data_IF_092483156456
#
_entry.id   IF_092483156456
#
_cell.length_a   1.000
_cell.length_b   1.000
_cell.length_c   1.000
_cell.angle_alpha   90.00
_cell.angle_beta   90.00
_cell.angle_gamma   90.00
#
_symmetry.space_group_name_H-M   'P 1'
#
loop_
_entity.id
_entity.type
_entity.pdbx_description
1 polymer ?
#
# COMPACT_ATOMS: atom_id res chain seq x y z
N UNK A 1 -11.75 -36.37 -1.26
CA UNK A 1 -10.92 -35.53 -0.47
C UNK A 1 -9.66 -37.00 -0.16
N UNK A 2 -8.00 -36.49 -1.05
CA UNK A 2 -6.89 -37.30 -0.50
C UNK A 2 -6.52 -36.43 0.46
N UNK A 3 -6.28 -37.97 1.42
CA UNK A 3 -6.30 -37.43 2.77
C UNK A 3 -4.66 -37.61 2.74
N UNK A 4 -3.70 -37.60 1.92
CA UNK A 4 -2.24 -37.80 1.33
C UNK A 4 -1.60 -36.84 1.89
N UNK A 5 -1.93 -35.33 2.01
CA UNK A 5 -0.87 -34.19 1.95
C UNK A 5 -1.28 -33.41 3.06
N UNK A 6 -1.59 -33.75 4.31
CA UNK A 6 -0.99 -32.75 5.28
C UNK A 6 -0.12 -32.73 5.79
N UNK A 7 0.11 -31.47 5.82
CA UNK A 7 1.75 -31.06 6.89
C UNK A 7 1.98 -31.59 7.96
N UNK A 8 3.19 -31.93 7.87
CA UNK A 8 3.60 -33.59 8.76
C UNK A 8 3.42 -32.97 10.12
N UNK A 9 3.12 -31.37 10.45
CA UNK A 9 2.70 -31.18 11.78
C UNK A 9 1.67 -31.75 12.77
N UNK A 10 0.65 -31.96 11.32
CA UNK A 10 -0.61 -31.47 12.09
C UNK A 10 -1.20 -33.42 11.73
N UNK A 11 0.22 -34.28 11.13
CA UNK A 11 -0.27 -36.14 10.78
C UNK A 11 0.24 -36.00 12.67
N UNK A 12 1.28 -35.17 13.36
CA UNK A 12 1.40 -35.64 14.39
C UNK A 12 0.76 -35.59 15.19
N UNK A 13 0.06 -34.76 15.55
CA UNK A 13 -0.92 -33.55 16.21
C UNK A 13 -2.06 -35.01 16.47
N UNK A 14 -2.63 -35.10 14.80
CA UNK A 14 -4.01 -35.87 15.06
C UNK A 14 -3.53 -37.50 15.64
N UNK A 15 -1.95 -37.97 15.31
CA UNK A 15 -1.80 -39.63 16.00
C UNK A 15 -1.14 -39.51 17.53
N UNK A 16 -1.27 -38.27 17.94
CA UNK A 16 -0.91 -37.92 19.28
C UNK A 16 -2.50 -38.25 19.81
N UNK A 17 -3.30 -37.18 19.49
CA UNK A 17 -5.02 -37.19 20.12
C UNK A 17 -5.40 -38.50 19.84
N UNK A 18 -5.46 -39.49 18.90
CA UNK A 18 -5.83 -40.69 19.13
C UNK A 18 -5.50 -42.01 19.68
N UNK A 19 -3.81 -41.33 20.03
CA UNK A 19 -2.95 -42.01 20.53
C UNK A 19 -3.52 -42.03 22.44
N UNK A 20 -3.62 -40.39 22.98
CA UNK A 20 -4.24 -40.50 24.15
C UNK A 20 -5.73 -40.87 24.38
N UNK A 21 -6.40 -41.53 23.25
CA UNK A 21 -7.72 -42.36 23.66
C UNK A 21 -8.86 -41.30 23.67
N UNK A 22 -8.41 -39.47 23.17
CA UNK A 22 -9.73 -38.68 23.01
C UNK A 22 -10.59 -38.53 21.88
N UNK A 23 -9.54 -39.16 20.88
CA UNK A 23 -10.52 -39.21 19.62
C UNK A 23 -10.51 -40.85 18.90
N UNK A 24 -11.42 -41.70 18.54
CA UNK A 24 -11.01 -42.93 17.51
C UNK A 24 -11.20 -43.15 16.61
N UNK A 25 -10.66 -42.07 16.32
CA UNK A 25 -9.85 -42.07 14.57
C UNK A 25 -9.59 -40.61 14.34
N UNK A 26 -8.73 -40.86 13.27
CA UNK A 26 -8.36 -39.33 12.64
C UNK A 26 -9.38 -38.89 12.11
N UNK A 27 -10.20 -39.30 11.54
CA UNK A 27 -11.83 -39.16 11.08
C UNK A 27 -12.10 -38.29 12.23
N UNK A 28 -12.41 -38.52 13.43
CA UNK A 28 -13.15 -37.57 14.11
C UNK A 28 -12.68 -36.83 14.70
N UNK A 29 -11.76 -36.73 14.69
CA UNK A 29 -10.58 -35.04 15.38
C UNK A 29 -10.97 -34.30 14.04
N UNK A 30 -10.26 -34.76 13.04
CA UNK A 30 -11.07 -33.65 11.81
C UNK A 30 -12.05 -33.32 11.79
N UNK A 31 -13.24 -34.03 12.65
CA UNK A 31 -14.77 -33.82 12.47
C UNK A 31 -15.00 -32.94 13.39
N UNK A 32 -14.54 -32.93 14.45
CA UNK A 32 -14.67 -32.27 15.61
C UNK A 32 -14.15 -30.81 15.04
N UNK A 33 -12.72 -30.63 14.58
CA UNK A 33 -12.10 -30.24 14.20
C UNK A 33 -13.45 -29.04 13.17
N UNK A 34 -13.69 -29.61 12.34
CA UNK A 34 -14.42 -28.80 10.95
C UNK A 34 -16.23 -28.37 12.06
N UNK A 35 -15.99 -29.01 12.90
CA UNK A 35 -17.43 -28.31 13.67
C UNK A 35 -16.94 -27.53 14.74
N UNK A 36 -15.83 -27.34 15.07
CA UNK A 36 -15.17 -26.15 16.25
C UNK A 36 -15.61 -24.97 15.32
N UNK A 37 -14.66 -25.33 13.99
CA UNK A 37 -14.37 -23.86 13.19
C UNK A 37 -15.71 -23.85 12.91
N UNK A 38 -16.75 -24.32 12.40
CA UNK A 38 -18.43 -24.11 11.99
C UNK A 38 -18.68 -23.21 13.18
N UNK A 39 -18.50 -23.45 14.72
CA UNK A 39 -19.34 -23.09 15.56
C UNK A 39 -18.57 -21.73 15.56
N UNK A 40 -17.44 -21.49 15.20
CA UNK A 40 -16.59 -20.36 15.88
C UNK A 40 -17.18 -19.34 14.51
N UNK A 41 -16.94 -19.49 13.86
CA UNK A 41 -17.74 -18.62 12.30
C UNK A 41 -18.82 -18.16 12.91
N UNK A 42 -19.94 -19.28 13.50
CA UNK A 42 -21.04 -18.73 13.98
C UNK A 42 -21.38 -18.06 14.85
N UNK A 43 -20.17 -18.29 15.88
CA UNK A 43 -20.14 -17.33 17.50
C UNK A 43 -19.89 -15.69 17.01
N UNK A 44 -18.59 -15.74 16.15
CA UNK A 44 -18.08 -14.68 15.54
C UNK A 44 -18.62 -13.72 14.63
N UNK A 45 -20.06 -14.41 13.96
CA UNK A 45 -21.24 -13.86 13.75
C UNK A 45 -22.18 -13.29 14.54
N UNK A 46 -21.93 -13.81 16.18
CA UNK A 46 -23.08 -13.68 16.70
C UNK A 46 -22.44 -12.77 18.31
N UNK A 47 -21.31 -12.37 17.94
CA UNK A 47 -20.65 -11.51 19.02
C UNK A 47 -20.28 -9.90 18.71
N UNK A 48 -20.96 -9.58 17.87
CA UNK A 48 -20.63 -8.09 17.39
C UNK A 48 -22.06 -7.60 16.87
N UNK A 49 -22.61 -6.65 17.75
CA UNK A 49 -23.19 -5.52 18.67
C UNK A 49 -24.51 -5.35 17.28
N UNK A 50 -25.89 -6.13 18.35
CA UNK A 50 -26.86 -5.20 18.20
C UNK A 50 -27.04 -4.15 17.38
N UNK A 51 -27.63 -4.17 15.88
CA UNK A 51 -28.08 -2.81 15.23
C UNK A 51 -29.67 -3.50 14.26
N UNK A 52 -30.63 -2.88 14.73
CA UNK A 52 -31.55 -3.80 13.73
C UNK A 52 -31.61 -4.17 12.53
N UNK A 53 -31.46 -5.13 12.34
CA UNK A 53 -31.89 -5.34 11.06
C UNK A 53 -33.73 -4.67 9.97
N UNK A 54 -32.99 -3.38 9.18
CA UNK A 54 -33.79 -3.22 8.34
C UNK A 54 -33.83 -4.20 6.91
N UNK A 55 -34.69 -4.28 6.37
CA UNK A 55 -34.60 -5.26 5.16
C UNK A 55 -34.61 -4.42 4.10
N UNK A 56 -33.42 -3.69 3.34
CA UNK A 56 -33.41 -3.34 2.48
C UNK A 56 -32.09 -3.58 1.36
N UNK A 57 -32.59 -4.60 0.89
CA UNK A 57 -31.85 -5.01 -0.59
C UNK A 57 -31.02 -4.60 -1.31
N UNK A 58 -29.90 -3.40 -0.85
CA UNK A 58 -29.23 -2.95 -2.27
C UNK A 58 -28.08 -2.43 -0.98
N UNK A 59 -27.37 -2.76 0.17
CA UNK A 59 -26.18 -2.46 0.41
C UNK A 59 -25.34 -3.51 0.46
N UNK A 60 -24.47 -3.70 -0.12
CA UNK A 60 -23.15 -4.47 -0.40
C UNK A 60 -22.75 -4.42 1.02
N UNK A 61 -21.72 -5.78 1.37
CA UNK A 61 -21.04 -5.73 2.75
C UNK A 61 -19.86 -4.91 2.47
N UNK A 62 -19.04 -4.38 3.69
CA UNK A 62 -17.75 -4.26 3.65
C UNK A 62 -16.89 -5.25 3.01
N UNK A 63 -17.24 -6.55 3.07
CA UNK A 63 -16.41 -7.07 2.58
C UNK A 63 -16.27 -7.53 1.36
N UNK A 64 -17.35 -7.45 0.66
CA UNK A 64 -17.66 -7.43 -0.94
C UNK A 64 -17.11 -5.91 -1.69
N UNK A 65 -17.06 -5.22 -0.58
CA UNK A 65 -16.56 -3.76 -1.18
C UNK A 65 -14.82 -3.74 -1.21
N UNK A 66 -14.15 -4.52 -0.10
CA UNK A 66 -12.65 -5.04 -0.23
C UNK A 66 -12.43 -5.94 -1.15
N UNK A 67 -13.39 -6.85 -1.10
CA UNK A 67 -13.15 -7.54 -2.62
C UNK A 67 -12.75 -7.04 -3.73
N UNK A 68 -14.17 -6.09 -3.63
CA UNK A 68 -14.17 -5.39 -5.32
C UNK A 68 -13.15 -4.25 -5.40
N UNK A 69 -12.54 -3.57 -4.37
CA UNK A 69 -11.61 -2.68 -4.22
C UNK A 69 -10.17 -3.58 -4.40
N UNK A 70 -9.95 -4.65 -3.92
CA UNK A 70 -8.55 -5.64 -4.54
C UNK A 70 -8.44 -6.02 -6.10
N UNK A 71 -9.81 -6.99 -6.69
CA UNK A 71 -10.09 -7.02 -7.93
C UNK A 71 -9.39 -5.63 -8.87
N UNK A 72 -10.37 -4.40 -8.32
CA UNK A 72 -9.78 -3.40 -9.38
C UNK A 72 -8.46 -3.03 -9.11
N UNK A 73 -7.42 -3.06 -8.48
CA UNK A 73 -5.99 -3.04 -8.21
C UNK A 73 -5.51 -4.05 -9.36
N UNK A 74 -5.88 -5.24 -9.53
CA UNK A 74 -5.63 -6.61 -9.92
C UNK A 74 -5.24 -6.55 -11.24
N UNK A 75 -6.27 -5.83 -12.04
CA UNK A 75 -6.77 -5.51 -13.05
C UNK A 75 -6.35 -4.15 -14.04
N UNK A 76 -5.77 -3.52 -12.90
CA UNK A 76 -5.01 -1.96 -13.17
C UNK A 76 -6.07 -1.16 -12.99
N UNK A 77 -7.35 -1.04 -12.72
CA UNK A 77 -8.58 -0.04 -12.53
C UNK A 77 -8.27 0.94 -11.49
N UNK A 78 -7.34 1.58 -11.36
CA UNK A 78 -6.56 2.04 -9.99
C UNK A 78 -7.91 3.12 -9.62
N UNK A 79 -8.40 4.01 -10.92
CA UNK A 79 -9.53 4.91 -10.35
C UNK A 79 -10.89 4.71 -9.98
N UNK A 80 -11.14 3.36 -10.39
CA UNK A 80 -12.43 2.44 -9.99
C UNK A 80 -12.18 2.20 -8.37
N UNK A 81 -10.63 1.63 -7.71
CA UNK A 81 -10.07 1.06 -6.52
C UNK A 81 -10.15 2.34 -5.95
N UNK A 82 -9.62 3.50 -6.54
CA UNK A 82 -9.76 4.57 -5.21
C UNK A 82 -11.42 5.05 -4.46
N UNK A 83 -11.88 5.67 -6.11
CA UNK A 83 -13.07 5.65 -5.77
C UNK A 83 -14.15 4.31 -4.80
N UNK A 84 -14.05 3.38 -5.14
CA UNK A 84 -14.49 2.35 -4.15
C UNK A 84 -13.91 2.40 -2.72
N UNK A 85 -12.67 2.59 -2.43
CA UNK A 85 -11.99 3.04 -1.07
C UNK A 85 -12.38 3.98 -0.43
N UNK A 86 -12.69 5.28 -1.43
CA UNK A 86 -13.44 6.69 -0.55
C UNK A 86 -15.18 6.73 -0.14
N UNK A 87 -15.47 5.85 -1.68
CA UNK A 87 -17.00 5.73 -0.62
C UNK A 87 -17.03 4.27 0.64
N UNK A 88 -16.32 2.99 0.19
CA UNK A 88 -16.54 1.96 1.36
C UNK A 88 -16.22 2.61 2.74
N UNK A 89 -15.03 3.69 2.61
CA UNK A 89 -14.72 4.35 4.02
C UNK A 89 -15.61 5.37 4.93
N UNK A 90 -16.27 5.78 3.75
CA UNK A 90 -17.80 6.65 4.36
C UNK A 90 -18.71 6.06 4.54
N UNK A 91 -18.50 4.94 4.11
CA UNK A 91 -20.03 3.99 4.17
C UNK A 91 -20.22 3.02 5.74
N UNK A 92 -18.71 2.59 5.86
CA UNK A 92 -18.10 2.07 7.25
C UNK A 92 -17.08 2.86 7.55
N UNK A 93 -17.61 4.02 8.66
CA UNK A 93 -16.29 5.00 9.39
C UNK A 93 -15.36 3.63 10.11
N UNK A 94 -16.22 2.51 10.73
CA UNK A 94 -15.88 1.96 12.14
C UNK A 94 -14.69 0.84 11.06
N UNK A 95 -14.55 0.16 9.77
CA UNK A 95 -14.28 -0.85 9.61
C UNK A 95 -12.64 -0.33 8.88
N UNK A 96 -12.08 -0.67 9.80
CA UNK A 96 -10.32 -0.45 9.99
C UNK A 96 -10.14 -0.33 8.30
N UNK A 97 -9.72 -1.64 7.35
CA UNK A 97 -9.39 -2.20 6.35
C UNK A 97 -9.85 -1.17 4.98
N UNK A 98 -11.11 -0.60 5.45
CA UNK A 98 -11.79 0.60 4.40
C UNK A 98 -10.84 1.65 4.45
N UNK A 99 -10.94 2.16 5.64
CA UNK A 99 -10.05 3.51 6.37
C UNK A 99 -8.45 3.11 5.47
N UNK A 100 -7.72 1.56 5.79
CA UNK A 100 -6.42 1.59 5.64
C UNK A 100 -6.79 2.04 3.73
N UNK A 101 -7.18 1.20 2.69
CA UNK A 101 -7.10 1.46 1.37
C UNK A 101 -7.70 2.84 1.01
N UNK A 102 -8.86 3.37 1.79
CA UNK A 102 -8.83 5.15 1.68
C UNK A 102 -7.60 6.09 1.80
N UNK A 103 -6.85 5.22 2.92
CA UNK A 103 -5.56 6.29 2.64
C UNK A 103 -4.46 5.83 1.67
N UNK A 104 -4.05 4.69 1.38
CA UNK A 104 -3.60 4.33 0.88
C UNK A 104 -3.43 4.65 -0.98
N UNK A 105 -4.65 4.92 -1.67
CA UNK A 105 -5.54 5.10 -2.27
C UNK A 105 -5.57 6.83 -2.79
N UNK A 106 -5.37 7.33 -1.50
CA UNK A 106 -5.82 8.98 -1.52
C UNK A 106 -5.24 9.49 -2.86
N UNK A 107 -5.19 10.55 -3.45
CA UNK A 107 -4.70 11.03 -4.19
C UNK A 107 -3.67 11.74 -4.00
N UNK A 108 -2.42 12.23 -4.41
CA UNK A 108 -0.94 12.92 -4.12
C UNK A 108 -1.94 14.28 -3.81
N UNK A 109 -1.66 14.89 -2.59
CA UNK A 109 -1.77 16.05 -2.27
C UNK A 109 -0.69 16.80 -2.65
N UNK A 110 -0.50 17.58 -4.10
CA UNK A 110 0.24 18.46 -4.71
C UNK A 110 0.22 19.81 -3.55
N UNK A 111 1.33 20.24 -2.98
CA UNK A 111 1.18 21.37 -2.21
C UNK A 111 1.85 22.61 -3.06
N UNK A 112 1.65 23.33 -3.43
CA UNK A 112 2.30 24.75 -3.61
C UNK A 112 3.05 25.06 -3.05
N UNK A 113 4.27 25.90 -3.34
CA UNK A 113 5.31 26.30 -2.62
C UNK A 113 5.13 27.67 -3.12
N UNK A 114 4.84 28.71 -2.13
CA UNK A 114 4.62 29.84 -2.51
C UNK A 114 6.05 30.75 -3.15
N UNK A 115 5.48 31.40 -4.51
CA UNK A 115 6.97 31.58 -5.25
C UNK A 115 7.36 33.09 -4.63
N UNK A 116 8.71 33.19 -3.72
CA UNK A 116 8.99 34.26 -3.16
C UNK A 116 9.93 34.86 -4.60
N UNK A 117 9.62 35.93 -4.30
CA UNK A 117 11.19 37.09 -5.50
C UNK A 117 12.35 36.61 -5.52
N UNK A 118 12.75 36.47 -4.11
CA UNK A 118 13.77 35.20 -4.19
C UNK A 118 14.06 34.06 -4.83
N UNK A 119 13.03 32.88 -4.29
CA UNK A 119 12.94 31.60 -5.12
C UNK A 119 12.90 31.96 -6.84
N UNK A 120 12.73 32.95 -7.10
CA UNK A 120 12.19 33.18 -8.98
C UNK A 120 13.54 33.63 -9.00
N UNK A 121 14.74 34.55 -8.80
CA UNK A 121 15.20 35.17 -9.07
C UNK A 121 16.40 33.88 -8.85
N UNK A 122 16.53 33.20 -7.82
CA UNK A 122 17.48 31.46 -8.05
C UNK A 122 17.01 30.87 -9.40
N UNK A 123 15.72 30.39 -9.99
CA UNK A 123 15.32 29.58 -10.72
C UNK A 123 15.60 30.30 -11.64
N UNK A 124 15.88 31.86 -11.88
CA UNK A 124 16.10 31.89 -13.44
C UNK A 124 17.81 32.26 -13.71
N UNK A 125 18.68 32.62 -12.54
CA UNK A 125 19.88 32.93 -12.59
C UNK A 125 20.38 31.26 -12.92
N UNK A 126 19.98 29.67 -12.36
CA UNK A 126 20.27 28.72 -12.50
C UNK A 126 20.15 28.33 -14.28
N UNK A 127 18.87 29.00 -14.44
CA UNK A 127 18.38 28.96 -16.38
C UNK A 127 19.36 29.90 -17.14
N UNK A 128 20.03 30.71 -16.99
CA UNK A 128 20.83 31.25 -17.15
C UNK A 128 21.92 30.75 -18.00
N UNK A 129 22.54 29.89 -16.32
CA UNK A 129 23.92 29.27 -16.13
C UNK A 129 23.67 28.22 -16.78
N UNK A 130 22.44 27.33 -16.75
CA UNK A 130 22.12 26.06 -17.75
C UNK A 130 22.53 26.65 -19.61
N UNK A 131 21.48 27.94 -19.79
CA UNK A 131 21.98 28.22 -20.92
C UNK A 131 23.55 28.62 -21.93
N UNK A 132 23.89 29.39 -20.86
CA UNK A 132 25.46 29.34 -20.93
C UNK A 132 26.78 28.52 -21.17
N UNK A 133 25.88 27.26 -20.49
CA UNK A 133 27.66 25.97 -19.97
C UNK A 133 26.82 25.08 -20.30
N UNK A 134 25.42 24.41 -20.91
CA UNK A 134 25.17 23.09 -21.34
C UNK A 134 25.55 22.01 -22.18
N UNK A 135 26.63 22.85 -22.88
CA UNK A 135 27.31 22.11 -24.51
C UNK A 135 28.69 21.85 -23.39
N UNK A 136 29.08 22.10 -22.90
CA UNK A 136 30.36 22.15 -22.15
C UNK A 136 29.82 20.56 -21.46
N UNK A 137 28.94 20.34 -20.51
CA UNK A 137 28.19 19.48 -19.45
C UNK A 137 27.46 18.17 -20.37
N UNK A 138 27.44 18.34 -21.29
CA UNK A 138 26.33 17.40 -22.04
C UNK A 138 26.67 15.72 -21.44
N UNK A 139 25.34 15.58 -21.35
CA UNK A 139 25.86 13.81 -20.56
C UNK A 139 25.98 13.76 -19.31
N UNK A 140 26.22 14.90 -18.71
CA UNK A 140 26.51 15.07 -17.03
C UNK A 140 25.57 15.25 -16.04
N UNK A 141 25.36 15.05 -15.11
CA UNK A 141 24.50 15.48 -14.20
C UNK A 141 25.54 16.82 -13.18
N UNK A 142 24.84 18.03 -12.98
CA UNK A 142 25.14 19.17 -12.57
C UNK A 142 24.15 19.31 -11.17
N UNK A 143 24.44 20.47 -10.57
CA UNK A 143 23.93 20.89 -8.75
C UNK A 143 24.48 22.32 -8.99
N UNK A 144 23.23 22.63 -9.28
CA UNK A 144 23.02 24.64 -9.38
C UNK A 144 22.53 25.17 -8.37
N UNK A 145 23.05 25.96 -7.66
CA UNK A 145 22.02 27.22 -6.48
C UNK A 145 22.63 28.54 -6.71
N UNK A 146 21.40 29.26 -7.07
CA UNK A 146 21.50 30.48 -6.98
C UNK A 146 22.15 30.72 -8.36
N UNK A 147 22.46 30.34 -9.52
CA UNK A 147 23.34 30.00 -10.58
C UNK A 147 24.58 30.12 -10.06
N UNK A 148 25.33 29.01 -9.40
CA UNK A 148 26.30 28.86 -8.88
C UNK A 148 26.52 27.52 -9.75
N UNK A 149 27.67 27.16 -10.32
CA UNK A 149 28.00 25.30 -10.10
C UNK A 149 28.28 24.52 -8.37
N UNK A 150 27.75 23.96 -8.41
CA UNK A 150 28.43 23.28 -7.00
C UNK A 150 29.06 22.14 -7.49
N UNK A 151 28.73 21.58 -8.67
CA UNK A 151 29.14 19.83 -8.21
C UNK A 151 28.52 19.66 -9.91
N UNK A 152 29.56 18.52 -10.44
CA UNK A 152 29.45 17.93 -11.75
C UNK A 152 29.44 16.09 -11.37
N UNK A 153 28.76 15.21 -11.76
CA UNK A 153 28.97 13.89 -11.25
C UNK A 153 28.60 13.57 -12.77
N UNK A 154 28.82 12.04 -13.11
CA UNK A 154 28.67 11.20 -14.23
C UNK A 154 27.40 10.59 -14.10
N UNK A 155 26.39 10.16 -12.59
CA UNK A 155 24.91 9.77 -12.39
C UNK A 155 24.48 10.79 -11.60
N UNK A 156 23.82 10.19 -11.24
CA UNK A 156 22.77 11.11 -9.91
C UNK A 156 23.14 10.73 -8.41
N UNK A 157 23.31 9.31 -8.46
CA UNK A 157 23.76 8.94 -7.02
C UNK A 157 24.91 9.43 -6.51
N UNK A 158 25.90 9.43 -7.48
CA UNK A 158 27.53 10.18 -7.50
C UNK A 158 27.28 11.71 -6.71
N UNK A 159 26.38 12.45 -7.48
CA UNK A 159 25.96 13.79 -7.21
C UNK A 159 25.37 13.94 -5.69
N UNK A 160 24.33 12.98 -5.23
CA UNK A 160 23.82 13.25 -4.32
C UNK A 160 24.63 13.00 -2.89
N UNK A 161 25.26 11.67 -3.40
CA UNK A 161 26.23 11.55 -2.34
C UNK A 161 27.19 12.16 -1.91
N UNK A 162 27.77 13.08 -2.93
CA UNK A 162 28.72 14.35 -2.60
C UNK A 162 27.95 15.70 -2.08
N UNK A 163 26.50 15.89 -2.12
CA UNK A 163 25.94 17.28 -1.76
C UNK A 163 25.56 16.75 -0.60
N UNK A 164 24.91 15.32 0.17
CA UNK A 164 24.34 15.49 1.26
C UNK A 164 23.02 15.96 0.94
N UNK A 165 22.75 16.77 1.92
CA UNK A 165 21.53 17.57 2.01
C UNK A 165 21.88 18.57 0.29
N UNK A 166 20.19 18.43 -0.32
CA UNK A 166 19.40 18.33 -1.35
C UNK A 166 18.61 19.82 -1.61
N UNK A 167 18.32 20.43 -0.65
CA UNK A 167 17.49 21.24 -0.46
C UNK A 167 18.03 22.74 -0.99
N UNK A 168 17.25 23.54 -1.79
CA UNK A 168 17.05 24.56 -2.37
C UNK A 168 18.65 24.10 -3.43
N UNK A 169 18.90 23.18 -4.08
CA UNK A 169 19.64 22.73 -4.75
C UNK A 169 18.65 22.11 -6.45
N UNK A 170 19.40 23.23 -7.34
CA UNK A 170 18.49 22.11 -8.67
C UNK A 170 19.83 21.27 -8.97
N UNK A 171 18.82 20.25 -9.33
CA UNK A 171 19.75 18.58 -9.60
C UNK A 171 19.14 18.41 -11.10
N UNK A 172 20.01 18.29 -12.12
CA UNK A 172 19.63 18.06 -13.47
C UNK A 172 20.51 17.39 -14.24
N UNK A 173 20.20 16.90 -15.20
CA UNK A 173 21.43 15.96 -16.06
C UNK A 173 20.72 16.62 -17.28
N UNK A 174 22.40 17.02 -18.03
CA UNK A 174 22.26 17.59 -19.51
C UNK A 174 22.26 16.71 -20.30
N UNK A 175 21.13 17.33 -21.73
CA UNK A 175 20.84 16.32 -22.61
C UNK A 175 20.86 17.39 -23.61
#
# INVERSE_FOLDING_TARGET
MDLRRLPSELEQFVQQEVADGKYKSAEDVVGAALRLLRKHDAESRNGGSSSKHDPNPTSRSADEVIQTISEALATGQNGLARQLAMDGARQYPSHAQLQTYARILAPPVMKSVPSTPKSRAAVKANGIWLKAHRQEYMGQWVALREGALLRVADSYEALVADLGDTTDILLTKIV
#
